data_IF_496603605960
#
_entry.id   IF_496603605960
#
_cell.length_a   1.000
_cell.length_b   1.000
_cell.length_c   1.000
_cell.angle_alpha   90.00
_cell.angle_beta   90.00
_cell.angle_gamma   90.00
#
_symmetry.space_group_name_H-M   'P 1'
#
loop_
_entity.id
_entity.type
_entity.pdbx_description
1 polymer ?
#
# COMPACT_ATOMS: atom_id res chain seq x y z
N UNK A 1 16.82 -54.01 17.30
CA UNK A 1 17.26 -52.62 16.90
C UNK A 1 16.23 -51.72 18.23
N UNK A 2 16.98 -51.49 19.28
CA UNK A 2 15.89 -50.77 20.27
C UNK A 2 15.84 -49.51 20.27
N UNK A 3 14.25 -48.93 19.57
CA UNK A 3 13.91 -47.52 19.54
C UNK A 3 14.25 -46.85 21.06
N UNK A 4 15.33 -45.77 21.30
CA UNK A 4 15.35 -45.25 22.70
C UNK A 4 13.95 -43.98 22.43
N UNK A 5 12.79 -44.05 23.08
CA UNK A 5 12.11 -42.99 23.36
C UNK A 5 12.54 -42.25 23.65
N UNK A 6 13.07 -41.31 23.81
CA UNK A 6 13.64 -40.39 24.51
C UNK A 6 12.18 -39.16 25.13
N UNK A 7 11.42 -39.43 25.72
CA UNK A 7 10.42 -38.74 26.17
C UNK A 7 10.66 -36.94 26.69
N UNK A 8 10.71 -36.17 25.54
CA UNK A 8 10.80 -35.20 25.65
C UNK A 8 9.75 -34.50 27.07
N UNK A 9 10.33 -33.88 28.03
CA UNK A 9 9.54 -33.64 29.06
C UNK A 9 8.83 -32.55 28.90
N UNK A 10 7.25 -32.98 29.02
CA UNK A 10 6.40 -31.77 28.87
C UNK A 10 6.80 -29.95 29.58
N UNK A 11 6.56 -29.27 27.79
CA UNK A 11 7.00 -27.69 28.49
C UNK A 11 6.47 -27.23 29.59
N UNK A 12 5.23 -27.76 30.57
CA UNK A 12 5.23 -27.53 31.80
C UNK A 12 6.11 -27.93 33.02
N UNK A 13 6.35 -28.52 32.04
CA UNK A 13 7.43 -29.77 33.38
C UNK A 13 8.85 -28.75 33.64
N UNK A 14 9.48 -28.74 32.38
CA UNK A 14 10.59 -27.91 32.17
C UNK A 14 10.11 -26.14 33.05
N UNK A 15 9.00 -25.64 32.72
CA UNK A 15 9.35 -24.46 33.55
C UNK A 15 8.86 -24.38 35.17
N UNK A 16 8.03 -25.21 35.31
CA UNK A 16 8.01 -25.64 37.00
C UNK A 16 9.71 -25.77 37.56
N UNK A 17 10.55 -26.76 36.90
CA UNK A 17 11.54 -27.18 37.50
C UNK A 17 12.68 -25.56 37.54
N UNK A 18 12.31 -24.57 36.57
CA UNK A 18 13.48 -23.40 36.48
C UNK A 18 12.55 -22.10 37.75
N UNK A 19 11.92 -22.43 38.17
CA UNK A 19 11.32 -21.65 39.56
C UNK A 19 11.46 -19.92 38.81
N UNK A 20 11.08 -19.87 37.42
CA UNK A 20 10.57 -18.62 36.79
C UNK A 20 9.48 -18.18 36.37
N UNK A 21 9.19 -17.07 36.98
CA UNK A 21 7.99 -16.32 36.76
C UNK A 21 7.66 -16.22 35.23
N UNK A 22 6.50 -16.83 34.50
CA UNK A 22 6.02 -16.98 33.06
C UNK A 22 5.53 -15.06 33.10
N UNK A 23 6.75 -14.37 32.96
CA UNK A 23 5.96 -13.07 32.59
C UNK A 23 7.22 -12.46 31.25
N UNK A 24 6.69 -11.40 30.33
CA UNK A 24 6.94 -11.41 29.07
C UNK A 24 8.79 -11.01 29.64
N UNK A 25 8.85 -10.29 30.05
CA UNK A 25 10.31 -10.08 30.49
C UNK A 25 11.24 -11.30 30.34
N UNK A 26 10.90 -11.92 31.03
CA UNK A 26 11.71 -13.31 31.26
C UNK A 26 11.45 -14.03 29.14
N UNK A 27 10.97 -13.86 29.18
CA UNK A 27 10.95 -14.08 27.96
C UNK A 27 11.41 -13.66 26.66
N UNK A 28 11.73 -12.83 26.41
CA UNK A 28 11.91 -11.71 25.78
C UNK A 28 14.00 -11.70 26.25
N UNK A 29 14.66 -12.25 27.74
CA UNK A 29 15.74 -12.59 28.10
C UNK A 29 16.12 -13.45 27.32
N UNK A 30 15.04 -14.44 27.62
CA UNK A 30 15.49 -15.89 26.41
C UNK A 30 15.56 -15.85 25.17
N UNK A 31 15.50 -14.57 24.25
CA UNK A 31 15.71 -14.02 23.15
C UNK A 31 17.27 -13.25 23.44
N UNK A 32 17.76 -13.06 23.97
CA UNK A 32 18.81 -12.46 24.42
C UNK A 32 19.11 -10.86 24.76
N UNK A 33 17.47 -10.47 24.62
CA UNK A 33 17.70 -9.30 25.17
C UNK A 33 17.83 -8.83 27.04
N UNK A 34 18.48 -8.04 27.20
CA UNK A 34 18.69 -7.71 28.65
C UNK A 34 17.78 -7.15 29.23
N UNK A 35 17.48 -6.98 30.58
CA UNK A 35 16.70 -6.81 31.55
C UNK A 35 16.47 -4.90 31.00
N UNK A 36 17.52 -4.76 30.95
CA UNK A 36 17.75 -3.12 31.16
C UNK A 36 17.05 -2.71 29.63
N UNK A 37 17.21 -3.35 28.87
CA UNK A 37 17.00 -2.91 27.22
C UNK A 37 15.34 -2.90 27.04
N UNK A 38 14.94 -4.21 27.73
CA UNK A 38 13.30 -5.05 27.93
C UNK A 38 12.62 -3.37 28.90
N UNK A 39 13.29 -2.85 29.87
CA UNK A 39 12.37 -1.72 30.49
C UNK A 39 12.97 -0.86 29.62
N UNK A 40 13.31 -0.15 29.05
CA UNK A 40 13.95 0.94 28.69
C UNK A 40 12.68 0.76 27.11
N UNK A 41 12.31 -0.45 26.70
CA UNK A 41 11.58 -0.21 25.45
C UNK A 41 9.95 -0.36 26.23
N UNK A 42 9.78 -0.51 27.31
CA UNK A 42 8.36 -0.73 27.85
C UNK A 42 8.26 1.31 28.91
N UNK A 43 9.25 1.66 28.89
CA UNK A 43 9.11 2.90 29.26
C UNK A 43 9.06 4.02 28.21
N UNK A 44 9.47 3.25 26.40
CA UNK A 44 9.04 4.09 25.50
C UNK A 44 7.53 3.56 24.97
N UNK A 45 7.16 2.78 25.40
CA UNK A 45 5.95 2.07 24.71
C UNK A 45 4.73 2.82 25.77
N UNK A 46 5.24 3.23 27.41
CA UNK A 46 4.33 4.22 28.04
C UNK A 46 4.08 5.43 27.64
N UNK A 47 5.42 6.02 26.98
CA UNK A 47 5.07 7.29 26.27
C UNK A 47 4.39 7.57 25.05
N UNK A 48 3.82 6.20 24.79
CA UNK A 48 3.12 6.19 22.98
C UNK A 48 1.68 5.68 22.85
N UNK A 49 1.70 5.47 24.31
CA UNK A 49 0.11 4.75 24.37
C UNK A 49 -1.08 5.68 24.12
N UNK A 50 -1.07 7.04 24.10
CA UNK A 50 -2.13 7.67 23.06
C UNK A 50 -2.27 7.74 22.07
N UNK A 51 -0.93 7.57 21.12
CA UNK A 51 -0.94 7.84 19.95
C UNK A 51 -1.13 6.05 19.31
N UNK A 52 -0.86 4.99 19.84
CA UNK A 52 -0.98 3.76 19.39
C UNK A 52 -2.60 3.46 19.57
N UNK A 53 -3.51 4.04 20.62
CA UNK A 53 -4.46 3.81 20.94
C UNK A 53 -5.28 4.64 19.62
N UNK A 54 -4.73 5.57 18.93
CA UNK A 54 -5.90 6.35 17.97
C UNK A 54 -5.37 5.46 16.74
N UNK A 55 -4.39 4.78 16.69
CA UNK A 55 -4.02 3.83 15.19
C UNK A 55 -4.68 2.48 15.52
N UNK A 56 -4.94 2.24 16.52
CA UNK A 56 -5.31 0.89 17.09
C UNK A 56 -7.40 1.59 16.88
N UNK A 57 -7.86 2.08 16.62
CA UNK A 57 -9.37 3.05 16.83
C UNK A 57 -9.17 3.62 15.34
N UNK A 58 -8.18 3.27 14.39
CA UNK A 58 -8.48 3.39 13.07
C UNK A 58 -7.98 2.48 12.27
N UNK A 59 -7.79 1.25 12.69
CA UNK A 59 -7.07 -0.11 12.19
C UNK A 59 -8.55 -0.61 12.82
N UNK A 60 -9.25 -0.55 13.75
CA UNK A 60 -10.63 -1.07 13.86
C UNK A 60 -11.73 -0.71 12.95
N UNK A 61 -12.14 0.60 12.19
CA UNK A 61 -12.67 1.17 11.34
C UNK A 61 -12.26 0.69 10.50
N UNK A 62 -11.30 0.68 9.86
CA UNK A 62 -10.78 -0.04 8.86
C UNK A 62 -11.17 -1.57 8.27
N UNK A 63 -11.19 -2.35 9.60
CA UNK A 63 -11.34 -3.56 9.81
C UNK A 63 -12.94 -4.05 9.76
N UNK A 64 -13.48 -3.13 10.37
CA UNK A 64 -15.28 -3.16 9.63
C UNK A 64 -15.57 -2.87 8.40
N UNK A 65 -14.61 -2.16 7.93
CA UNK A 65 -14.94 -1.63 6.51
C UNK A 65 -15.04 -2.82 5.59
N UNK A 66 -13.41 -3.46 6.19
CA UNK A 66 -13.49 -4.71 5.00
C UNK A 66 -14.61 -5.66 5.50
N UNK A 67 -14.44 -5.73 6.84
CA UNK A 67 -15.55 -6.73 7.47
C UNK A 67 -16.72 -6.56 6.24
N UNK A 68 -17.12 -5.35 6.14
CA UNK A 68 -18.55 -4.93 5.65
C UNK A 68 -18.45 -5.20 4.17
N UNK A 69 -17.47 -5.29 3.31
CA UNK A 69 -17.29 -5.75 1.90
C UNK A 69 -17.06 -7.14 2.16
N UNK A 70 -17.00 -7.75 2.57
CA UNK A 70 -16.53 -9.32 2.74
C UNK A 70 -18.35 -9.95 2.94
N UNK A 71 -18.88 -9.11 3.56
CA UNK A 71 -19.95 -9.51 4.32
C UNK A 71 -20.89 -9.34 2.66
N UNK A 72 -21.18 -7.57 2.13
CA UNK A 72 -21.87 -7.43 0.69
C UNK A 72 -21.55 -8.28 -0.06
N UNK A 73 -20.31 -9.33 -0.50
CA UNK A 73 -20.45 -9.81 -1.34
C UNK A 73 -20.30 -10.98 -1.44
N UNK A 74 -21.00 -11.70 0.00
CA UNK A 74 -20.91 -13.11 0.12
C UNK A 74 -19.97 -13.87 -0.33
N UNK A 75 -18.53 -13.15 0.40
CA UNK A 75 -17.16 -13.97 0.59
C UNK A 75 -17.81 -15.74 1.01
N UNK A 76 -17.33 -16.40 0.53
CA UNK A 76 -17.42 -17.66 1.11
C UNK A 76 -16.79 -18.75 0.76
N UNK A 77 -16.72 -20.15 0.95
CA UNK A 77 -15.76 -20.68 0.90
C UNK A 77 -15.62 -21.78 -0.54
N UNK A 78 -16.51 -21.06 -1.38
CA UNK A 78 -16.50 -21.73 -3.29
C UNK A 78 -15.56 -20.19 -3.39
N UNK A 79 -15.18 -18.91 -3.10
CA UNK A 79 -14.43 -17.59 -3.78
C UNK A 79 -12.86 -18.01 -3.33
N UNK A 80 -12.62 -19.44 -2.89
CA UNK A 80 -11.37 -19.69 -2.65
C UNK A 80 -10.82 -20.72 -3.54
N UNK A 81 -11.64 -21.22 -4.48
CA UNK A 81 -11.36 -22.38 -5.05
C UNK A 81 -10.40 -22.44 -6.57
N UNK A 82 -9.53 -23.13 -6.66
CA UNK A 82 -8.08 -22.86 -7.47
C UNK A 82 -8.86 -22.86 -9.02
N UNK A 83 -8.63 -21.64 -10.25
CA UNK A 83 -8.66 -21.97 -11.27
C UNK A 83 -6.88 -21.81 -11.80
N UNK A 84 -7.11 -22.73 -13.29
CA UNK A 84 -6.40 -22.80 -14.73
C UNK A 84 -6.49 -22.94 -15.59
N UNK A 85 -5.80 -22.12 -16.63
CA UNK A 85 -5.94 -22.08 -17.78
C UNK A 85 -6.08 -20.55 -18.20
N UNK A 86 -7.18 -20.27 -19.05
CA UNK A 86 -8.07 -18.95 -19.00
C UNK A 86 -8.93 -18.21 -17.94
N UNK A 87 -9.26 -19.35 -16.84
CA UNK A 87 -10.35 -18.69 -16.06
C UNK A 87 -11.09 -18.14 -16.17
N UNK A 88 -11.64 -18.70 -17.17
CA UNK A 88 -12.93 -17.85 -16.95
C UNK A 88 -14.44 -18.16 -16.37
N UNK A 89 -15.32 -17.02 -15.91
CA UNK A 89 -16.32 -17.12 -14.48
C UNK A 89 -15.58 -17.74 -13.43
N UNK A 90 -14.20 -16.81 -12.87
CA UNK A 90 -13.28 -17.55 -11.85
C UNK A 90 -14.62 -16.09 -10.75
N UNK A 91 -15.47 -17.15 -10.08
CA UNK A 91 -15.90 -16.56 -8.68
C UNK A 91 -15.23 -15.78 -7.62
N UNK A 92 -13.99 -16.83 -7.26
CA UNK A 92 -13.64 -15.92 -6.27
C UNK A 92 -12.33 -15.03 -6.88
N UNK A 93 -12.19 -14.96 -7.74
CA UNK A 93 -11.53 -13.30 -8.53
C UNK A 93 -12.35 -12.63 -8.63
N UNK A 94 -13.62 -12.29 -9.15
CA UNK A 94 -14.53 -11.21 -9.51
C UNK A 94 -14.98 -10.82 -8.19
N UNK A 95 -15.26 -11.75 -6.97
CA UNK A 95 -15.74 -10.95 -5.69
C UNK A 95 -14.76 -10.23 -5.38
N UNK A 96 -13.35 -10.72 -5.64
CA UNK A 96 -11.99 -10.04 -4.59
C UNK A 96 -12.08 -8.50 -5.13
N UNK A 97 -11.96 -8.69 -6.66
CA UNK A 97 -12.60 -7.48 -7.27
C UNK A 97 -13.72 -6.59 -6.67
N UNK A 98 -14.65 -6.85 -6.59
CA UNK A 98 -15.99 -5.96 -6.22
C UNK A 98 -15.68 -6.06 -4.58
N UNK A 99 -14.75 -6.69 -3.70
CA UNK A 99 -14.40 -6.29 -2.23
C UNK A 99 -13.44 -5.28 -1.90
N UNK A 100 -12.39 -4.91 -3.28
CA UNK A 100 -11.76 -3.86 -3.38
C UNK A 100 -12.48 -2.70 -3.46
N UNK A 101 -13.08 -2.73 -4.81
CA UNK A 101 -13.58 -1.67 -5.11
C UNK A 101 -14.67 -1.08 -3.90
N UNK A 102 -15.54 -1.71 -3.28
CA UNK A 102 -16.17 -1.41 -2.03
C UNK A 102 -15.40 -0.88 -1.06
N UNK A 103 -14.26 -1.48 -0.57
CA UNK A 103 -13.35 -0.67 0.43
C UNK A 103 -12.87 0.53 0.16
N UNK A 104 -12.29 0.73 -1.52
CA UNK A 104 -11.80 1.36 -1.84
C UNK A 104 -12.42 2.59 -2.17
N UNK A 105 -14.40 2.56 -2.19
CA UNK A 105 -14.88 3.00 -2.70
C UNK A 105 -15.44 3.40 -4.22
N UNK A 106 -14.87 2.97 -4.94
CA UNK A 106 -14.70 2.58 -6.45
C UNK A 106 -15.61 1.85 -7.13
N UNK A 107 -15.75 2.30 -8.36
CA UNK A 107 -16.83 2.00 -9.61
C UNK A 107 -16.35 0.36 -10.02
N UNK A 108 -14.86 0.31 -10.24
CA UNK A 108 -14.27 -1.11 -9.89
C UNK A 108 -13.09 -1.16 -9.74
N UNK A 109 -12.61 -2.24 -9.79
CA UNK A 109 -11.64 -2.73 -9.37
C UNK A 109 -10.72 -3.91 -10.46
N UNK A 110 -9.50 -4.01 -10.33
CA UNK A 110 -8.41 -4.95 -11.31
C UNK A 110 -7.51 -5.42 -10.39
N UNK A 111 -7.53 -6.53 -9.51
CA UNK A 111 -7.09 -7.54 -8.70
C UNK A 111 -6.52 -8.62 -8.91
N UNK A 112 -5.22 -8.80 -9.27
CA UNK A 112 -4.55 -9.72 -10.30
C UNK A 112 -2.84 -10.55 -9.39
N UNK A 113 -2.92 -11.80 -9.30
CA UNK A 113 -1.43 -12.24 -8.80
C UNK A 113 -0.56 -11.92 -10.64
N UNK A 114 -0.86 -12.08 -11.65
CA UNK A 114 -0.73 -11.23 -12.93
C UNK A 114 0.06 -10.37 -12.97
N UNK A 115 -0.10 -9.20 -12.00
CA UNK A 115 0.56 -7.96 -12.00
C UNK A 115 1.35 -8.57 -10.93
N UNK A 116 2.62 -8.62 -11.78
CA UNK A 116 4.20 -8.90 -10.52
C UNK A 116 4.62 -7.96 -9.47
N UNK A 117 3.79 -7.16 -9.61
CA UNK A 117 4.80 -6.04 -8.86
C UNK A 117 3.54 -4.52 -8.51
N UNK A 118 3.71 -3.82 -7.48
CA UNK A 118 3.38 -2.07 -7.49
C UNK A 118 4.02 -1.79 -8.83
N UNK A 119 5.18 -1.52 -9.51
CA UNK A 119 5.92 -0.73 -10.33
C UNK A 119 4.68 -1.70 -11.48
N UNK A 120 4.68 -2.69 -11.67
CA UNK A 120 3.66 -2.92 -12.59
C UNK A 120 2.51 -3.13 -12.75
N UNK A 121 1.67 -2.88 -11.56
CA UNK A 121 0.13 -1.91 -11.49
C UNK A 121 0.25 -0.70 -11.77
N UNK A 122 1.46 0.57 -11.69
CA UNK A 122 1.83 1.53 -12.02
C UNK A 122 1.96 1.51 -13.76
N UNK A 123 2.80 0.72 -13.98
CA UNK A 123 2.91 0.47 -16.10
C UNK A 123 1.83 0.22 -16.44
N UNK A 124 0.81 -0.49 -15.55
CA UNK A 124 -0.33 -0.93 -16.56
C UNK A 124 -0.90 0.27 -16.62
N UNK A 125 -1.44 0.87 -15.50
CA UNK A 125 -2.33 1.88 -14.84
C UNK A 125 -2.22 3.33 -15.63
N UNK A 126 -0.79 3.57 -16.21
CA UNK A 126 -0.36 4.59 -17.14
C UNK A 126 -0.35 4.01 -18.35
N UNK A 127 0.02 3.18 -18.89
CA UNK A 127 0.00 3.01 -20.37
C UNK A 127 -1.46 2.35 -20.84
N UNK A 128 -2.85 2.12 -20.25
CA UNK A 128 -3.62 1.85 -20.30
C UNK A 128 -4.11 3.26 -20.44
N UNK A 129 -3.85 4.55 -20.19
CA UNK A 129 -4.59 5.58 -19.81
C UNK A 129 -3.86 6.70 -20.78
N UNK A 130 -2.55 6.43 -21.32
CA UNK A 130 -2.10 7.10 -21.77
C UNK A 130 -1.67 6.91 -23.16
N UNK A 131 -2.29 7.91 -24.44
CA UNK A 131 -1.67 7.63 -25.93
C UNK A 131 -0.64 8.51 -26.82
N UNK A 132 0.10 8.01 -27.33
CA UNK A 132 0.78 8.78 -27.88
C UNK A 132 0.30 9.94 -28.51
N UNK A 133 1.62 11.38 -27.65
CA UNK A 133 0.97 12.20 -27.87
C UNK A 133 0.32 13.36 -26.46
N UNK A 134 -0.08 12.04 -25.61
CA UNK A 134 -0.32 13.11 -24.07
C UNK A 134 0.98 12.96 -23.00
N UNK A 135 0.56 13.85 -22.25
CA UNK A 135 1.37 13.97 -21.17
C UNK A 135 0.77 13.71 -19.67
N UNK A 136 1.94 13.11 -19.03
CA UNK A 136 1.82 12.62 -17.25
C UNK A 136 2.63 13.84 -17.10
N UNK A 137 1.74 14.20 -16.10
CA UNK A 137 2.34 15.32 -15.13
C UNK A 137 2.10 15.20 -13.80
N UNK A 138 3.67 14.92 -12.89
CA UNK A 138 3.30 14.81 -11.52
C UNK A 138 3.77 16.20 -10.92
N UNK A 139 2.69 16.54 -9.84
CA UNK A 139 3.25 17.86 -9.05
C UNK A 139 3.88 17.78 -8.09
N UNK A 140 4.32 16.79 -7.66
CA UNK A 140 4.98 16.33 -6.30
C UNK A 140 6.80 15.88 -6.27
N UNK A 141 7.19 16.34 -7.41
CA UNK A 141 8.23 16.04 -7.89
C UNK A 141 8.58 14.68 -8.70
N UNK A 142 10.05 14.32 -8.71
CA UNK A 142 10.28 13.26 -9.40
C UNK A 142 9.71 12.04 -8.62
N UNK A 143 9.16 11.17 -9.45
CA UNK A 143 8.34 9.29 -8.48
C UNK A 143 10.06 8.76 -8.73
N UNK A 144 9.28 7.69 -7.47
CA UNK A 144 11.09 6.84 -7.48
C UNK A 144 11.78 5.98 -8.39
N UNK A 145 12.85 5.37 -8.65
CA UNK A 145 13.47 5.32 -9.57
C UNK A 145 12.91 4.22 -10.64
N UNK A 146 12.63 3.04 -10.13
CA UNK A 146 12.34 2.74 -11.18
C UNK A 146 10.80 2.79 -12.01
N UNK A 147 9.74 3.74 -11.43
CA UNK A 147 8.62 4.65 -12.07
C UNK A 147 9.79 5.74 -12.86
N UNK A 148 11.26 6.28 -12.67
CA UNK A 148 10.85 7.02 -13.56
C UNK A 148 11.65 6.34 -15.10
N UNK A 149 12.31 4.98 -15.22
CA UNK A 149 12.84 3.97 -16.61
C UNK A 149 11.11 3.29 -16.67
N UNK A 150 9.99 3.47 -16.22
CA UNK A 150 8.48 3.15 -16.52
C UNK A 150 8.25 4.40 -17.79
N UNK A 151 8.38 5.86 -17.31
CA UNK A 151 7.97 7.23 -17.89
C UNK A 151 9.11 6.92 -19.03
N UNK A 152 10.33 6.94 -18.46
CA UNK A 152 11.44 7.19 -19.77
C UNK A 152 12.04 8.40 -18.98
N UNK A 153 12.06 9.02 -18.16
CA UNK A 153 12.98 9.95 -17.32
C UNK A 153 14.51 9.72 -17.52
N UNK A 154 14.63 7.95 -17.10
CA UNK A 154 15.50 7.58 -17.18
C UNK A 154 15.30 6.88 -18.49
N UNK A 155 16.37 6.91 -19.57
CA UNK A 155 15.97 6.58 -21.20
C UNK A 155 16.02 4.71 -20.58
N UNK A 156 14.75 3.92 -21.09
CA UNK A 156 14.90 2.84 -20.71
C UNK A 156 14.07 2.27 -22.20
N UNK A 157 14.05 0.76 -22.39
CA UNK A 157 13.24 0.34 -23.67
C UNK A 157 12.22 0.31 -23.02
N UNK A 158 11.02 0.27 -24.15
CA UNK A 158 9.35 0.44 -23.56
C UNK A 158 9.34 1.23 -22.72
N UNK A 159 9.56 2.32 -22.76
CA UNK A 159 9.60 3.13 -21.50
C UNK A 159 8.35 4.25 -22.21
N UNK A 160 7.45 4.86 -21.53
CA UNK A 160 6.20 5.65 -21.98
C UNK A 160 6.99 7.03 -22.92
N UNK A 161 8.04 6.95 -22.41
CA UNK A 161 8.65 8.30 -23.81
C UNK A 161 9.17 7.72 -25.08
N UNK A 162 9.16 6.39 -25.16
CA UNK A 162 9.30 5.66 -25.96
C UNK A 162 8.07 5.66 -27.45
N UNK A 163 6.98 5.30 -26.26
CA UNK A 163 5.58 5.34 -27.35
C UNK A 163 4.94 6.74 -27.55
N UNK A 164 5.82 7.86 -27.07
CA UNK A 164 5.44 9.29 -27.37
C UNK A 164 4.72 9.77 -26.22
N UNK A 165 4.72 9.39 -25.35
CA UNK A 165 4.06 9.83 -24.02
C UNK A 165 4.90 11.17 -23.46
N UNK A 166 4.60 12.20 -22.96
CA UNK A 166 5.47 13.57 -22.36
C UNK A 166 5.32 13.46 -21.03
N UNK A 167 6.41 13.90 -20.95
CA UNK A 167 6.45 13.90 -18.58
C UNK A 167 6.52 15.31 -18.79
N UNK A 168 6.06 15.70 -17.98
CA UNK A 168 6.53 17.07 -16.74
C UNK A 168 6.42 16.65 -15.73
N UNK A 169 7.47 17.64 -14.69
CA UNK A 169 6.98 17.66 -13.35
C UNK A 169 7.06 19.21 -12.64
N UNK A 170 6.44 19.04 -11.60
CA UNK A 170 6.40 20.09 -10.75
C UNK A 170 7.30 20.32 -9.43
N UNK A 171 8.19 20.33 -8.85
CA UNK A 171 8.92 20.42 -7.87
C UNK A 171 8.42 21.04 -6.57
N UNK A 172 8.65 20.38 -5.73
CA UNK A 172 7.83 21.19 -3.93
C UNK A 172 8.82 22.29 -3.59
N UNK A 173 8.01 23.04 -2.94
CA UNK A 173 8.75 24.26 -2.69
C UNK A 173 9.44 23.95 -1.29
N UNK A 174 10.54 24.75 -0.87
CA UNK A 174 11.72 24.46 -0.11
C UNK A 174 11.00 24.39 0.95
N UNK A 175 9.90 24.09 1.80
CA UNK A 175 9.01 23.51 2.88
C UNK A 175 8.16 22.24 2.42
N UNK A 176 8.59 21.95 1.36
CA UNK A 176 7.93 20.35 1.33
C UNK A 176 6.24 20.89 0.64
N UNK A 177 6.15 21.87 0.94
CA UNK A 177 4.27 21.88 -0.03
C UNK A 177 4.10 21.96 -1.17
N UNK A 178 3.10 22.16 -1.64
CA UNK A 178 2.63 22.00 -3.42
C UNK A 178 2.90 23.40 -4.08
N UNK A 179 3.41 23.29 -5.03
CA UNK A 179 3.61 24.64 -6.08
C UNK A 179 2.63 24.74 -6.69
N UNK A 180 1.59 25.67 -6.22
CA UNK A 180 0.10 25.37 -7.06
C UNK A 180 0.14 26.70 -8.20
N UNK A 181 0.98 27.35 -8.06
CA UNK A 181 1.31 28.66 -9.17
C UNK A 181 2.03 27.73 -10.30
N UNK A 182 3.33 26.73 -10.12
CA UNK A 182 3.78 26.22 -11.06
C UNK A 182 3.30 25.20 -11.59
N UNK A 183 2.14 24.82 -10.57
CA UNK A 183 1.56 22.82 -11.01
C UNK A 183 0.02 23.88 -12.19
N UNK A 184 -0.22 24.86 -11.90
CA UNK A 184 -1.22 25.73 -13.14
C UNK A 184 -1.14 25.55 -14.20
N UNK A 185 0.76 26.26 -13.97
CA UNK A 185 1.05 27.01 -15.37
C UNK A 185 1.24 25.61 -15.90
N UNK A 186 1.91 24.93 -15.10
CA UNK A 186 1.99 23.26 -15.74
C UNK A 186 1.47 22.35 -16.72
N UNK A 187 0.13 22.80 -16.07
CA UNK A 187 -1.25 21.76 -16.78
C UNK A 187 -1.78 22.33 -18.29
N UNK A 188 -1.42 21.58 -19.40
CA UNK A 188 -1.47 22.19 -20.84
C UNK A 188 -2.98 21.61 -21.07
N UNK A 189 -3.28 21.42 -22.38
CA UNK A 189 -3.91 20.91 -23.25
C UNK A 189 -3.78 19.33 -23.49
N UNK A 190 -2.06 18.88 -23.89
CA UNK A 190 -2.14 17.71 -23.75
C UNK A 190 -1.62 17.02 -22.28
N UNK A 191 -2.00 17.64 -21.49
CA UNK A 191 -1.69 16.54 -19.53
C UNK A 191 -3.09 15.67 -19.80
N UNK A 192 -2.94 14.76 -19.77
CA UNK A 192 -4.15 14.06 -20.03
C UNK A 192 -4.22 12.56 -18.30
N UNK A 193 -2.92 12.89 -18.05
CA UNK A 193 -3.30 12.20 -16.59
C UNK A 193 -2.01 13.04 -15.56
N UNK A 194 -2.43 12.74 -14.53
CA UNK A 194 -1.74 13.46 -12.80
C UNK A 194 -1.41 12.04 -12.17
N UNK A 195 0.26 11.54 -12.25
CA UNK A 195 0.30 11.06 -10.81
C UNK A 195 0.73 12.32 -9.39
N UNK A 196 0.15 11.16 -8.47
CA UNK A 196 0.54 11.44 -7.30
C UNK A 196 1.12 10.54 -6.73
N UNK A 197 2.26 10.39 -6.35
CA UNK A 197 3.06 9.07 -5.21
C UNK A 197 3.13 10.07 -4.03
N UNK A 198 1.57 8.88 -3.37
CA UNK A 198 1.60 9.00 -1.84
C UNK A 198 2.86 9.05 -0.82
N UNK A 199 3.34 8.16 -0.45
CA UNK A 199 4.46 7.68 0.13
C UNK A 199 5.49 8.67 -0.19
N UNK A 200 6.32 8.77 0.51
CA UNK A 200 7.94 9.60 0.40
C UNK A 200 8.78 8.51 -0.29
N UNK A 201 8.39 7.20 0.43
CA UNK A 201 9.50 6.12 -0.36
C UNK A 201 10.82 6.21 0.08
N UNK A 202 11.82 6.22 -0.62
CA UNK A 202 13.20 6.67 -0.04
C UNK A 202 13.69 7.93 -0.12
N UNK A 203 12.79 8.62 -0.57
CA UNK A 203 12.62 10.17 -0.76
C UNK A 203 12.65 11.01 1.12
N UNK A 204 13.45 12.27 0.81
CA UNK A 204 13.79 13.06 2.08
C UNK A 204 12.00 13.74 2.22
N UNK A 205 11.71 13.95 1.57
CA UNK A 205 9.95 14.61 1.42
C UNK A 205 9.04 14.41 2.11
N UNK A 206 7.79 14.65 2.68
CA UNK A 206 7.06 14.68 3.12
C UNK A 206 6.18 13.30 2.58
N UNK A 207 5.43 12.48 3.48
CA UNK A 207 3.98 11.78 2.55
C UNK A 207 3.40 12.85 2.89
N UNK A 208 2.00 12.14 2.48
CA UNK A 208 1.01 13.13 1.96
C UNK A 208 -0.25 12.60 2.88
N UNK A 209 -1.26 13.24 3.21
CA UNK A 209 -2.62 13.11 4.06
C UNK A 209 -3.46 12.81 3.33
N UNK A 210 -4.50 12.13 2.77
CA UNK A 210 -5.67 11.88 2.17
C UNK A 210 -6.29 13.44 1.74
N UNK A 211 -6.23 14.39 2.77
CA UNK A 211 -6.78 15.63 3.13
C UNK A 211 -5.88 16.27 1.82
N UNK A 212 -4.59 16.49 2.07
CA UNK A 212 -3.74 17.02 1.18
C UNK A 212 -3.62 16.47 -0.55
N UNK A 213 -4.22 15.65 -0.54
CA UNK A 213 -4.25 14.68 -1.63
C UNK A 213 -5.27 15.08 -2.40
N UNK A 214 -6.62 15.54 -1.99
CA UNK A 214 -7.54 15.92 -2.34
C UNK A 214 -7.86 17.12 -2.50
N UNK A 215 -7.11 18.32 -1.56
CA UNK A 215 -7.07 19.58 -2.44
C UNK A 215 -6.30 19.73 -3.67
N UNK A 216 -5.16 19.32 -3.30
CA UNK A 216 -4.39 19.00 -4.50
C UNK A 216 -4.78 18.53 -6.26
N UNK A 217 -6.06 17.65 -6.01
CA UNK A 217 -6.84 16.51 -7.31
C UNK A 217 -7.99 17.64 -7.15
N UNK A 218 -8.52 18.97 -6.06
CA UNK A 218 -9.62 19.57 -6.32
C UNK A 218 -9.04 20.76 -7.35
N UNK A 219 -7.66 20.92 -6.65
CA UNK A 219 -7.23 22.28 -7.67
C UNK A 219 -6.66 21.85 -9.14
N UNK A 220 -5.97 20.69 -9.46
CA UNK A 220 -5.79 20.44 -10.51
C UNK A 220 -7.32 20.21 -11.74
N UNK A 221 -8.46 19.39 -10.77
CA UNK A 221 -9.41 19.38 -11.85
C UNK A 221 -10.38 20.63 -11.80
N UNK A 222 -9.83 21.47 -11.20
CA UNK A 222 -10.33 22.73 -11.49
C UNK A 222 -9.78 23.35 -12.20
N UNK A 223 -8.40 23.74 -12.92
CA UNK A 223 -7.52 23.87 -14.02
C UNK A 223 -7.88 23.02 -14.79
N UNK A 224 -8.40 21.74 -14.90
CA UNK A 224 -8.57 21.10 -16.00
C UNK A 224 -9.73 19.92 -16.18
N UNK A 225 -10.51 20.27 -16.04
CA UNK A 225 -11.95 19.17 -15.43
C UNK A 225 -11.63 17.78 -16.18
N UNK A 226 -11.01 17.49 -17.15
CA UNK A 226 -11.09 16.11 -17.45
C UNK A 226 -9.71 15.59 -17.18
N UNK A 227 -8.75 16.02 -16.76
CA UNK A 227 -7.60 15.66 -16.66
C UNK A 227 -8.02 14.19 -15.49
N UNK A 228 -7.49 13.03 -15.68
CA UNK A 228 -7.50 12.02 -14.97
C UNK A 228 -5.94 12.35 -13.69
N UNK A 229 -6.71 11.53 -12.66
CA UNK A 229 -5.54 11.68 -11.57
C UNK A 229 -5.29 10.30 -10.70
N UNK A 230 -4.39 9.81 -10.78
CA UNK A 230 -4.03 8.31 -10.57
C UNK A 230 -3.07 8.58 -8.78
N UNK A 231 -3.17 8.12 -8.09
CA UNK A 231 -2.57 8.17 -6.60
C UNK A 231 -1.89 6.45 -6.59
N UNK A 232 -0.79 6.56 -6.75
CA UNK A 232 0.39 5.49 -5.90
C UNK A 232 0.24 5.74 -4.19
N UNK A 233 -0.25 4.70 -4.44
CA UNK A 233 -1.25 4.59 -2.85
C UNK A 233 -0.21 3.55 -1.85
N UNK A 234 1.01 3.05 -2.59
CA UNK A 234 1.96 1.69 -1.88
C UNK A 234 2.01 2.57 -0.47
N UNK A 235 2.02 1.76 0.19
CA UNK A 235 2.38 2.05 1.86
C UNK A 235 1.42 2.76 2.78
N UNK A 236 0.50 3.79 2.21
CA UNK A 236 -0.67 4.55 2.74
C UNK A 236 -1.87 4.04 2.80
N UNK A 237 -2.44 2.98 2.54
CA UNK A 237 -3.57 1.88 2.69
C UNK A 237 -4.02 1.46 4.25
N UNK A 238 -4.61 1.47 4.42
CA UNK A 238 -4.86 1.70 5.94
C UNK A 238 -4.24 2.29 6.86
N UNK A 239 -3.60 3.52 6.28
CA UNK A 239 -3.41 3.85 7.46
C UNK A 239 -4.37 5.53 8.01
N UNK A 240 -5.15 5.51 7.32
CA UNK A 240 -5.96 6.90 7.97
C UNK A 240 -7.36 6.08 7.69
N UNK A 241 -8.54 6.70 7.88
CA UNK A 241 -9.86 6.58 7.92
C UNK A 241 -10.54 6.51 6.50
N UNK A 242 -9.73 7.18 5.44
CA UNK A 242 -10.48 7.53 3.91
C UNK A 242 -9.45 7.44 3.10
N UNK A 243 -9.18 6.71 1.93
CA UNK A 243 -8.66 6.66 0.67
C UNK A 243 -8.25 7.42 -0.28
N UNK A 244 -7.35 7.57 -0.92
CA UNK A 244 -7.55 8.88 -1.94
C UNK A 244 -8.91 8.86 -2.75
N UNK A 245 -9.29 8.13 -3.15
CA UNK A 245 -10.59 7.31 -3.87
C UNK A 245 -11.36 8.46 -3.51
N UNK A 246 -11.67 8.13 -2.24
CA UNK A 246 -13.06 9.20 -1.50
C UNK A 246 -12.31 10.81 -1.20
N UNK A 247 -11.47 11.33 -2.09
CA UNK A 247 -11.04 12.50 -2.01
C UNK A 247 -10.89 12.65 -3.48
N UNK A 248 -11.48 11.88 -4.37
CA UNK A 248 -11.13 12.45 -6.00
C UNK A 248 -9.91 12.04 -6.92
N UNK A 249 -9.19 11.18 -6.34
CA UNK A 249 -8.73 10.08 -7.62
C UNK A 249 -9.34 9.41 -8.17
N UNK A 250 -9.23 9.36 -9.49
CA UNK A 250 -9.81 8.83 -10.69
C UNK A 250 -9.23 6.98 -10.81
N UNK A 251 -8.24 7.13 -10.24
CA UNK A 251 -7.13 5.67 -9.87
C UNK A 251 -6.31 5.50 -8.68
N UNK A 252 -6.51 4.51 -8.38
CA UNK A 252 -5.54 3.93 -6.54
C UNK A 252 -5.03 2.96 -7.41
N UNK A 253 -3.66 3.28 -6.74
CA UNK A 253 -2.95 2.08 -7.24
C UNK A 253 -1.59 1.39 -6.62
N UNK A 254 -1.72 -0.11 -5.93
CA UNK A 254 -0.82 -0.33 -5.42
C UNK A 254 -0.24 -1.69 -5.92
N UNK A 255 0.69 -2.47 -4.41
CA UNK A 255 0.90 -3.94 -4.20
C UNK A 255 0.60 -4.67 -3.41
N UNK A 256 0.19 -5.79 -3.95
CA UNK A 256 -0.64 -6.69 -2.72
C UNK A 256 0.41 -7.15 -1.84
N UNK A 257 1.58 -7.11 -2.33
CA UNK A 257 2.43 -7.69 -1.36
C UNK A 257 3.22 -6.53 -0.16
N UNK A 258 2.91 -5.50 -0.20
CA UNK A 258 2.57 -4.32 0.81
C UNK A 258 1.30 -4.02 1.98
N UNK A 259 0.97 -3.17 2.31
CA UNK A 259 0.07 -2.77 3.07
C UNK A 259 -1.01 -3.96 2.78
N UNK A 260 -1.90 -4.01 1.54
CA UNK A 260 -3.26 -4.53 1.15
C UNK A 260 -3.07 -6.44 1.29
N UNK A 261 -1.83 -6.39 0.97
CA UNK A 261 -1.85 -8.24 1.41
C UNK A 261 -1.80 -8.56 2.51
N UNK A 262 -1.56 -7.35 3.39
CA UNK A 262 -1.37 -8.22 4.99
C UNK A 262 -0.03 -9.04 5.42
N UNK A 263 1.10 -9.23 4.68
CA UNK A 263 2.15 -10.05 4.73
C UNK A 263 1.95 -11.36 4.05
N UNK A 264 0.67 -11.54 3.85
CA UNK A 264 0.14 -13.31 3.29
C UNK A 264 0.46 -12.99 1.97
N UNK A 265 0.10 -12.00 0.74
CA UNK A 265 -0.14 -12.38 -0.37
C UNK A 265 1.56 -12.56 -1.12
N UNK A 266 1.87 -13.39 -1.67
CA UNK A 266 3.38 -13.79 -2.38
C UNK A 266 2.89 -12.83 -3.47
N UNK A 267 2.28 -12.62 -4.08
CA UNK A 267 1.92 -11.83 -5.76
C UNK A 267 1.21 -10.64 -5.69
N UNK A 268 1.38 -9.87 -6.47
CA UNK A 268 -0.26 -9.36 -6.88
C UNK A 268 0.20 -7.80 -7.25
N UNK A 269 -0.99 -6.96 -8.24
CA UNK A 269 -0.89 -5.23 -7.71
C UNK A 269 -3.06 -5.37 -7.60
N UNK A 270 -2.95 -4.35 -7.28
CA UNK A 270 -4.17 -3.73 -7.76
C UNK A 270 -4.09 -2.25 -8.42
N UNK A 271 -6.06 -2.15 -8.97
CA UNK A 271 -6.34 -0.80 -9.44
C UNK A 271 -7.48 -0.70 -9.31
N UNK A 272 -7.69 0.24 -7.98
CA UNK A 272 -9.52 0.88 -8.12
C UNK A 272 -9.41 1.75 -8.99
N UNK A 273 -10.82 2.00 -8.97
CA UNK A 273 -11.33 3.22 -9.87
C UNK A 273 -12.35 3.60 -10.16
N UNK A 274 -12.24 4.84 -11.32
CA UNK A 274 -13.52 4.77 -12.28
C UNK A 274 -13.55 3.59 -13.27
N UNK A 275 -14.56 3.17 -13.33
CA UNK A 275 -14.92 1.51 -14.67
C UNK A 275 -14.22 1.95 -15.78
N UNK A 276 -13.93 3.40 -16.48
CA UNK A 276 -13.53 3.24 -17.64
C UNK A 276 -11.86 2.85 -17.70
N UNK A 277 -11.50 3.89 -16.52
CA UNK A 277 -9.93 3.64 -16.55
C UNK A 277 -9.67 1.98 -16.25
N UNK A 278 -10.15 1.45 -15.37
CA UNK A 278 -10.00 -0.23 -14.48
C UNK A 278 -10.37 -0.83 -16.10
N UNK A 279 -11.47 -0.80 -16.89
CA UNK A 279 -11.46 -1.53 -17.91
C UNK A 279 -9.94 -1.26 -19.02
N UNK A 280 -9.85 -0.63 -19.59
CA UNK A 280 -8.47 -0.15 -20.10
C UNK A 280 -7.39 -0.16 -19.23
N UNK A 281 -7.01 -0.70 -18.19
CA UNK A 281 -6.13 -1.71 -17.45
C UNK A 281 -6.29 -3.13 -17.66
N UNK A 282 -7.17 -3.16 -17.49
CA UNK A 282 -7.68 -5.21 -17.73
C UNK A 282 -7.36 -5.22 -19.63
N UNK A 283 -7.65 -4.66 -20.43
CA UNK A 283 -6.95 -4.73 -22.06
C UNK A 283 -5.68 -4.85 -21.80
N UNK A 284 -4.94 -4.09 -21.35
CA UNK A 284 -3.50 -4.03 -21.30
C UNK A 284 -2.53 -4.65 -20.28
N UNK A 285 -3.56 -5.21 -19.28
CA UNK A 285 -2.47 -6.47 -18.51
C UNK A 285 -3.15 -7.68 -19.46
N UNK A 286 -4.02 -8.05 -20.15
CA UNK A 286 -4.25 -9.61 -20.44
C UNK A 286 -4.45 -9.22 -22.69
N UNK A 287 -5.69 -8.38 -23.15
CA UNK A 287 -5.35 -8.31 -24.51
C UNK A 287 -6.54 -7.50 -24.77
N UNK A 288 -6.65 -7.01 -25.66
CA UNK A 288 -7.73 -6.07 -26.17
C UNK A 288 -8.29 -7.32 -26.54
N UNK A 289 -9.97 -7.16 -26.46
CA UNK A 289 -11.13 -8.14 -26.81
C UNK A 289 -11.20 -9.33 -25.40
N UNK A 290 -10.19 -9.24 -24.51
CA UNK A 290 -10.11 -10.17 -23.45
C UNK A 290 -10.39 -9.12 -21.76
N UNK A 291 -10.12 -8.45 -21.65
CA UNK A 291 -10.33 -7.34 -20.92
C UNK A 291 -9.75 -8.73 -19.17
N UNK A 292 -11.18 -8.17 -18.37
CA UNK A 292 -11.29 -8.84 -16.80
C UNK A 292 -11.68 -10.42 -17.44
N UNK A 293 -12.26 -11.37 -18.31
CA UNK A 293 -12.92 -12.16 -18.47
C UNK A 293 -11.60 -13.18 -18.07
N UNK A 294 -10.47 -13.30 -18.40
CA UNK A 294 -9.54 -14.11 -18.09
C UNK A 294 -8.28 -13.69 -17.21
N UNK A 295 -7.48 -14.84 -16.89
CA UNK A 295 -6.61 -14.69 -15.71
C UNK A 295 -6.97 -15.48 -14.47
N UNK A 296 -6.34 -16.47 -14.58
CA UNK A 296 -6.11 -17.59 -13.53
C UNK A 296 -5.87 -17.64 -12.39
N UNK A 297 -6.41 -18.08 -11.12
CA UNK A 297 -5.76 -17.54 -10.05
C UNK A 297 -4.90 -18.34 -9.80
N UNK A 298 -4.66 -19.45 -9.46
CA UNK A 298 -3.34 -20.47 -9.49
C UNK A 298 -3.96 -20.92 -8.11
N UNK A 299 -5.04 -20.73 -7.32
CA UNK A 299 -4.83 -21.37 -6.27
C UNK A 299 -4.26 -20.42 -5.17
N UNK A 300 -4.17 -19.08 -5.39
CA UNK A 300 -3.65 -17.79 -4.85
C UNK A 300 -4.74 -17.06 -3.86
N UNK A 301 -6.15 -17.45 -3.79
CA UNK A 301 -7.21 -16.33 -3.65
C UNK A 301 -7.43 -16.45 -2.67
N UNK A 302 -6.65 -17.90 -1.67
CA UNK A 302 -7.20 -17.61 -0.40
C UNK A 302 -6.06 -16.85 0.77
N UNK A 303 -4.50 -17.09 0.10
CA UNK A 303 -3.57 -16.06 1.01
C UNK A 303 -4.03 -14.33 0.32
N UNK A 304 -4.34 -14.17 -0.59
CA UNK A 304 -4.87 -12.88 -0.89
C UNK A 304 -6.49 -12.02 -0.57
N UNK A 305 -7.12 -13.32 -0.25
CA UNK A 305 -8.48 -12.96 0.81
C UNK A 305 -8.11 -12.67 2.46
N UNK A 306 -7.39 -13.64 2.80
CA UNK A 306 -6.87 -13.64 4.26
C UNK A 306 -5.94 -12.67 4.51
N UNK A 307 -5.11 -12.32 3.53
CA UNK A 307 -4.13 -10.90 3.59
C UNK A 307 -4.82 -9.90 3.56
N UNK A 308 -5.72 -9.39 2.53
CA UNK A 308 -6.33 -8.19 2.79
C UNK A 308 -7.70 -8.08 4.25
N UNK A 309 -7.93 -9.52 4.63
CA UNK A 309 -8.41 -8.98 5.54
C UNK A 309 -7.86 -8.74 6.99
N UNK A 310 -6.59 -9.24 6.79
CA UNK A 310 -5.65 -8.87 8.15
C UNK A 310 -5.32 -7.60 7.67
N UNK A 311 -5.38 -6.90 6.62
CA UNK A 311 -4.14 -5.81 6.14
C UNK A 311 -4.41 -4.23 7.04
N UNK A 312 -5.73 -4.18 7.37
CA UNK A 312 -5.97 -3.21 8.58
C UNK A 312 -4.93 -3.37 10.25
N UNK A 313 -5.09 -4.78 10.58
CA UNK A 313 -4.44 -5.13 12.00
C UNK A 313 -2.85 -5.05 11.16
N UNK A 314 -2.47 -5.35 10.30
CA UNK A 314 -0.76 -5.98 10.11
C UNK A 314 -0.34 -4.10 9.54
N UNK A 315 -0.86 -3.30 8.88
CA UNK A 315 -0.64 -1.83 8.53
C UNK A 315 -0.58 -1.66 9.54
N UNK A 316 -1.21 -1.38 11.28
CA UNK A 316 -1.38 -0.55 12.59
C UNK A 316 -0.23 -1.23 13.25
N UNK A 317 0.18 -2.46 13.08
CA UNK A 317 1.46 -3.11 13.69
C UNK A 317 2.57 -2.54 13.04
N UNK A 318 2.86 -2.42 11.56
CA UNK A 318 3.91 -1.49 11.29
C UNK A 318 3.91 -0.01 11.64
N UNK A 319 3.16 0.29 11.68
CA UNK A 319 2.80 2.09 11.83
C UNK A 319 3.14 2.38 13.57
N UNK A 320 3.21 1.42 14.16
CA UNK A 320 3.61 1.16 15.86
C UNK A 320 4.49 1.03 15.86
N UNK A 321 4.95 -0.13 15.22
CA UNK A 321 6.60 -0.51 14.80
C UNK A 321 7.83 0.64 14.26
N UNK A 322 7.22 1.28 13.73
CA UNK A 322 7.94 2.80 12.92
C UNK A 322 7.77 3.77 14.03
N UNK A 323 6.90 4.23 14.93
CA UNK A 323 6.63 5.23 15.38
C UNK A 323 7.56 4.70 17.13
N UNK A 324 7.33 3.53 16.99
CA UNK A 324 8.69 3.17 18.20
C UNK A 324 10.06 3.41 17.98
N UNK A 325 10.21 3.05 16.75
CA UNK A 325 11.45 3.18 16.51
C UNK A 325 12.04 4.11 16.55
N UNK A 326 11.25 5.17 15.79
CA UNK A 326 11.49 6.51 15.98
C UNK A 326 11.98 7.07 16.82
N UNK A 327 10.93 6.98 18.34
CA UNK A 327 10.99 7.49 19.64
C UNK A 327 11.89 6.84 20.11
N UNK A 328 12.58 6.00 20.13
CA UNK A 328 13.84 4.51 20.58
C UNK A 328 14.88 5.26 20.24
N UNK A 329 15.43 5.56 18.54
CA UNK A 329 16.61 6.28 18.14
C UNK A 329 16.66 7.53 18.37
N UNK A 330 15.65 8.25 18.53
CA UNK A 330 15.47 9.61 18.77
C UNK A 330 16.26 9.73 20.56
N UNK A 331 15.72 9.20 21.49
CA UNK A 331 16.40 9.12 22.21
C UNK A 331 17.81 8.55 22.98
N UNK A 332 18.37 8.25 21.62
CA UNK A 332 20.05 8.07 21.42
C UNK A 332 20.66 8.93 20.45
N UNK A 333 19.84 10.24 20.06
CA UNK A 333 20.28 11.31 19.49
C UNK A 333 20.28 10.77 18.00
N UNK A 334 19.90 10.05 17.11
CA UNK A 334 19.87 10.08 16.17
C UNK A 334 18.56 10.57 15.58
N UNK A 335 18.98 11.26 14.55
CA UNK A 335 17.78 11.88 13.39
C UNK A 335 16.55 10.95 13.02
N UNK A 336 15.70 10.85 13.32
CA UNK A 336 14.34 9.95 12.42
C UNK A 336 13.10 10.78 11.66
N UNK A 337 13.15 10.35 10.18
CA UNK A 337 11.80 11.09 9.03
C UNK A 337 11.11 10.02 8.67
N UNK A 338 9.86 10.30 9.16
CA UNK A 338 9.47 11.56 10.36
C UNK A 338 9.47 11.11 11.29
N UNK A 339 10.04 12.21 12.01
CA UNK A 339 10.22 12.16 13.55
C UNK A 339 8.79 11.20 14.89
N UNK A 340 9.68 11.19 15.96
CA UNK A 340 8.24 10.22 16.69
C UNK A 340 6.84 10.96 17.24
N UNK A 341 6.76 12.13 16.85
CA UNK A 341 5.72 12.87 16.66
C UNK A 341 4.93 13.52 15.68
N UNK A 342 5.66 13.62 14.47
CA UNK A 342 4.68 13.41 12.89
C UNK A 342 3.68 12.89 13.02
N UNK A 343 3.12 13.25 11.62
CA UNK A 343 1.80 12.43 11.40
C UNK A 343 2.27 11.86 10.21
N UNK A 344 1.66 10.51 10.58
CA UNK A 344 1.71 9.20 9.61
C UNK A 344 0.66 8.88 8.22
N UNK A 345 1.42 9.13 7.48
CA UNK A 345 0.53 9.01 6.06
C UNK A 345 0.99 7.94 5.26
N UNK A 346 2.51 7.38 5.69
CA UNK A 346 2.67 5.87 5.32
C UNK A 346 3.26 5.28 6.53
N UNK A 347 3.91 4.15 6.40
CA UNK A 347 4.03 2.87 7.12
C UNK A 347 5.88 3.57 7.12
N UNK A 348 6.53 4.09 6.48
CA UNK A 348 8.08 4.28 6.10
C UNK A 348 8.63 4.84 7.35
N UNK A 349 10.23 4.75 7.85
CA UNK A 349 10.89 4.91 8.96
C UNK A 349 11.59 5.70 8.03
N UNK A 350 12.92 6.48 8.37
CA UNK A 350 14.26 6.46 8.25
C UNK A 350 14.91 6.72 9.49
N UNK A 351 16.19 6.16 9.81
CA UNK A 351 17.13 6.77 10.78
C UNK A 351 18.50 6.68 9.71
N UNK A 352 18.70 8.19 10.30
CA UNK A 352 19.96 8.63 9.91
C UNK A 352 20.94 7.62 10.58
N UNK A 353 22.10 7.22 10.60
CA UNK A 353 23.02 6.74 11.09
C UNK A 353 24.62 7.59 11.27
#
# INVERSE_FOLDING_TARGET
>A
MVICQTVMPSFSHILKKAGHSMDLQTMYETLGLSRAVYKYGEAVLARLTSRFAAIDAAAEYNQAKVLAAFQKNRVDAACFAATTGYGYNDVGREKLEQVYADVFHTEAALVRPQITCGTHALTVALSANLLPGDELLSPVGAPYDTLQEVIGIRPSPCSLAEYGVTYRQVDLLSDGTFDYDAIRSAIGSRTKLITIQRSKGYATRPSYSVEEIGKLIAFCKGVKPDVLVMVDNCYGEFVELAEPSDVGADMVVGSLIKNPGGGLAPIGGYICGVRSCVDRCAYRLSAPGLGQEVGANLGLLPALYQGFFMAPTVTAGALKGAIFAANLYESFGFRCVPDSVEPRNDIIQAVEL
#
